data_IF_992051459630
#
_entry.id   IF_992051459630
#
_cell.length_a   1.000
_cell.length_b   1.000
_cell.length_c   1.000
_cell.angle_alpha   90.00
_cell.angle_beta   90.00
_cell.angle_gamma   90.00
#
_symmetry.space_group_name_H-M   'P 1'
#
loop_
_entity.id
_entity.type
_entity.pdbx_description
1 polymer ?
#
# COMPACT_ATOMS: atom_id res chain seq x y z
N UNK A 1 -18.45 21.61 -3.96
CA UNK A 1 -17.67 20.64 -3.53
C UNK A 1 -17.22 19.90 -2.42
N UNK A 2 -17.07 18.59 -1.91
CA UNK A 2 -17.18 18.06 -1.12
C UNK A 2 -15.20 18.29 -0.75
N UNK A 3 -14.86 18.69 0.67
CA UNK A 3 -13.65 18.36 1.04
C UNK A 3 -12.65 17.28 -0.07
N UNK A 4 -13.22 16.09 0.26
CA UNK A 4 -12.42 14.80 -0.49
C UNK A 4 -12.05 15.56 -1.72
N UNK A 5 -13.14 16.16 -2.72
CA UNK A 5 -12.67 16.80 -3.91
C UNK A 5 -11.70 18.04 -4.12
N UNK A 6 -11.70 18.74 -2.99
CA UNK A 6 -11.10 19.95 -2.54
C UNK A 6 -9.51 19.20 -2.67
N UNK A 7 -9.16 18.58 -1.50
CA UNK A 7 -8.04 17.97 -1.63
C UNK A 7 -7.00 16.88 -2.50
N UNK A 8 -8.42 16.78 -3.36
CA UNK A 8 -7.92 15.60 -4.44
C UNK A 8 -7.14 16.43 -5.58
N UNK A 9 -7.48 17.86 -5.87
CA UNK A 9 -7.57 18.88 -6.97
C UNK A 9 -6.46 19.40 -6.25
N UNK A 10 -6.31 19.88 -4.91
CA UNK A 10 -5.06 20.11 -4.32
C UNK A 10 -3.28 19.19 -4.47
N UNK A 11 -4.08 17.76 -4.49
CA UNK A 11 -3.16 16.95 -4.22
C UNK A 11 -2.53 17.21 -5.88
N UNK A 12 -3.36 16.63 -6.90
CA UNK A 12 -2.94 16.82 -8.24
C UNK A 12 -2.57 17.92 -8.75
N UNK A 13 -2.76 19.39 -8.51
CA UNK A 13 -2.02 20.34 -8.83
C UNK A 13 -0.55 20.52 -8.20
N UNK A 14 -0.55 20.33 -7.16
CA UNK A 14 0.94 19.90 -6.24
C UNK A 14 1.64 19.58 -6.83
N UNK A 15 1.25 18.09 -7.23
CA UNK A 15 1.97 16.81 -8.03
C UNK A 15 2.42 17.46 -9.28
N UNK A 16 1.81 18.06 -10.50
CA UNK A 16 1.84 18.85 -11.52
C UNK A 16 2.84 19.95 -11.34
N UNK A 17 2.66 20.92 -10.72
CA UNK A 17 3.96 21.78 -9.95
C UNK A 17 5.03 21.31 -9.25
N UNK A 18 5.26 20.10 -8.78
CA UNK A 18 6.36 20.06 -8.83
C UNK A 18 7.01 18.99 -9.54
N UNK A 19 6.51 18.25 -10.47
CA UNK A 19 6.93 17.63 -11.32
C UNK A 19 7.84 18.31 -12.92
N UNK A 20 6.57 19.67 -12.78
CA UNK A 20 7.13 20.26 -13.90
C UNK A 20 8.70 20.72 -13.38
N UNK A 21 8.46 21.38 -12.11
CA UNK A 21 10.29 21.80 -11.40
C UNK A 21 10.89 21.14 -11.52
N UNK A 22 10.90 19.65 -11.18
CA UNK A 22 11.80 18.51 -11.09
C UNK A 22 12.32 18.57 -12.49
N UNK A 23 11.25 18.45 -14.00
CA UNK A 23 11.81 18.21 -14.99
C UNK A 23 12.98 19.26 -15.08
N UNK A 24 12.45 20.27 -15.20
CA UNK A 24 13.07 21.43 -15.39
C UNK A 24 14.57 21.60 -15.05
N UNK A 25 14.70 21.22 -13.78
CA UNK A 25 16.00 21.14 -12.97
C UNK A 25 16.65 19.67 -13.49
N UNK A 26 16.23 18.16 -13.94
CA UNK A 26 16.53 17.54 -14.71
C UNK A 26 16.99 17.91 -15.96
N UNK A 27 16.62 19.16 -16.81
CA UNK A 27 17.11 19.55 -18.13
C UNK A 27 18.00 20.49 -18.18
N UNK A 28 17.89 21.00 -16.68
CA UNK A 28 19.27 22.20 -16.43
C UNK A 28 20.69 21.38 -16.50
N UNK A 29 20.23 20.38 -15.77
CA UNK A 29 21.39 19.32 -14.71
C UNK A 29 22.33 18.61 -16.04
N UNK A 30 20.83 18.11 -17.57
CA UNK A 30 21.37 17.85 -18.42
C UNK A 30 22.48 18.87 -19.31
N UNK A 31 22.10 19.88 -19.75
CA UNK A 31 22.93 21.22 -20.25
C UNK A 31 24.14 21.13 -19.03
N UNK A 32 24.14 21.18 -18.02
CA UNK A 32 25.54 21.70 -17.17
C UNK A 32 26.19 20.44 -17.49
N UNK A 33 25.85 19.49 -17.58
CA UNK A 33 26.70 18.12 -17.82
C UNK A 33 27.38 18.28 -19.70
N UNK A 34 26.30 18.82 -20.51
CA UNK A 34 27.11 18.71 -22.05
C UNK A 34 28.09 20.08 -22.06
N UNK A 35 27.58 21.06 -21.49
CA UNK A 35 28.67 22.04 -21.11
C UNK A 35 30.06 22.26 -20.55
N UNK A 36 30.03 21.14 -19.40
CA UNK A 36 31.41 20.58 -18.54
C UNK A 36 31.99 19.46 -19.69
N UNK A 37 31.34 18.88 -20.35
CA UNK A 37 32.04 18.09 -21.62
C UNK A 37 32.64 18.37 -22.24
N UNK A 38 31.78 19.13 -23.24
CA UNK A 38 32.84 20.20 -24.16
C UNK A 38 33.65 21.41 -23.75
N UNK A 39 33.18 21.48 -22.00
CA UNK A 39 34.75 22.29 -21.75
C UNK A 39 35.99 21.66 -21.49
N UNK A 40 35.91 20.40 -21.13
CA UNK A 40 36.97 19.48 -20.71
C UNK A 40 37.47 18.82 -22.03
N UNK A 41 36.88 18.93 -23.17
CA UNK A 41 37.32 18.47 -24.06
C UNK A 41 38.07 19.47 -24.91
N UNK A 42 37.96 20.59 -25.07
CA UNK A 42 38.16 22.07 -25.34
C UNK A 42 39.47 21.82 -24.45
N UNK A 43 39.57 22.12 -23.13
CA UNK A 43 41.30 22.27 -22.30
C UNK A 43 41.74 21.01 -22.81
N UNK A 44 41.33 19.85 -22.68
CA UNK A 44 42.27 18.73 -22.66
C UNK A 44 43.11 17.86 -23.73
N UNK A 45 42.38 18.53 -24.96
CA UNK A 45 42.62 17.82 -26.28
C UNK A 45 42.81 19.24 -27.37
N UNK A 46 41.47 19.80 -27.53
CA UNK A 46 41.41 20.79 -28.46
C UNK A 46 43.11 22.25 -28.31
N UNK A 47 43.10 22.71 -27.12
CA UNK A 47 43.91 23.35 -26.53
C UNK A 47 45.47 22.92 -26.91
N UNK A 48 45.86 22.30 -25.70
CA UNK A 48 47.07 21.59 -25.97
C UNK A 48 47.48 21.15 -27.45
N UNK A 49 46.83 20.91 -28.79
CA UNK A 49 46.93 20.67 -29.86
C UNK A 49 47.17 22.36 -31.06
N UNK A 50 46.20 23.10 -30.13
CA UNK A 50 46.56 23.90 -30.98
C UNK A 50 47.49 24.94 -30.48
N UNK A 51 48.10 24.46 -29.38
CA UNK A 51 49.42 25.02 -29.04
C UNK A 51 51.14 24.72 -29.20
N UNK A 52 50.41 22.96 -29.62
CA UNK A 52 51.68 22.50 -30.20
C UNK A 52 52.02 23.29 -31.90
N UNK A 53 50.60 23.46 -32.46
CA UNK A 53 50.62 24.25 -33.63
C UNK A 53 51.48 25.31 -33.77
N UNK A 54 51.30 26.49 -32.86
CA UNK A 54 51.30 27.47 -32.47
C UNK A 54 53.16 27.65 -32.16
N UNK A 55 53.50 26.52 -31.37
CA UNK A 55 54.68 26.30 -31.18
C UNK A 55 56.03 25.89 -32.78
N UNK A 56 55.10 24.99 -32.94
CA UNK A 56 55.74 24.47 -34.38
C UNK A 56 55.52 25.56 -35.68
N UNK A 57 54.09 25.94 -35.76
CA UNK A 57 54.23 26.72 -36.69
C UNK A 57 53.86 28.11 -37.10
N UNK A 58 53.65 28.60 -36.10
CA UNK A 58 53.71 30.23 -35.12
C UNK A 58 52.75 30.33 -35.28
N UNK A 59 51.37 29.73 -35.60
CA UNK A 59 50.10 30.45 -35.95
C UNK A 59 49.20 30.27 -34.44
N UNK A 60 48.83 31.40 -33.82
CA UNK A 60 47.94 32.04 -33.04
C UNK A 60 46.83 31.95 -33.09
N UNK A 61 45.99 32.10 -34.03
CA UNK A 61 44.64 32.64 -34.39
C UNK A 61 44.10 31.08 -33.78
N UNK A 62 44.07 29.80 -33.71
CA UNK A 62 43.30 28.84 -33.61
C UNK A 62 43.45 28.96 -31.82
N UNK A 63 44.37 28.89 -31.61
CA UNK A 63 44.66 29.07 -29.79
C UNK A 63 43.82 30.02 -29.29
N UNK A 64 44.12 31.18 -29.36
CA UNK A 64 43.06 32.45 -29.15
C UNK A 64 41.34 32.39 -29.38
N UNK A 65 40.81 31.84 -30.25
CA UNK A 65 39.69 31.47 -30.62
C UNK A 65 39.19 30.22 -29.55
N UNK A 66 39.84 29.55 -28.94
CA UNK A 66 39.32 28.13 -28.39
C UNK A 66 39.67 28.87 -27.12
N UNK A 67 40.67 29.82 -26.39
CA UNK A 67 40.51 30.59 -25.66
C UNK A 67 39.25 31.24 -25.07
N UNK A 68 38.55 32.19 -26.07
CA UNK A 68 37.20 32.64 -26.19
C UNK A 68 36.26 31.89 -26.20
N UNK A 69 36.48 30.54 -26.87
CA UNK A 69 35.16 29.63 -26.92
C UNK A 69 35.08 29.19 -25.39
N UNK A 70 36.17 29.00 -24.66
CA UNK A 70 36.16 28.56 -23.17
C UNK A 70 35.62 29.01 -22.43
N UNK A 71 36.10 30.55 -22.36
CA UNK A 71 35.46 31.72 -21.54
C UNK A 71 34.00 31.74 -21.68
N UNK A 72 33.99 31.65 -22.85
CA UNK A 72 32.10 31.22 -23.19
C UNK A 72 31.36 30.34 -22.17
N UNK A 73 32.08 29.61 -22.58
CA UNK A 73 31.33 27.96 -21.74
C UNK A 73 31.19 28.26 -20.21
N UNK A 74 32.69 28.49 -19.80
CA UNK A 74 32.57 28.66 -18.64
C UNK A 74 31.57 29.63 -17.70
N UNK A 75 31.19 31.00 -18.47
CA UNK A 75 30.30 31.86 -18.11
C UNK A 75 28.87 31.20 -18.70
N UNK A 76 28.60 30.62 -19.26
CA UNK A 76 27.50 29.59 -19.52
C UNK A 76 26.92 28.75 -18.57
N UNK A 77 28.40 27.95 -18.30
CA UNK A 77 27.84 27.28 -16.88
C UNK A 77 28.17 27.64 -15.80
N UNK A 78 28.25 28.83 -15.63
CA UNK A 78 28.19 29.25 -14.53
C UNK A 78 26.65 30.05 -14.11
N UNK A 79 26.23 30.68 -14.96
CA UNK A 79 24.85 31.01 -15.55
C UNK A 79 24.10 29.74 -14.82
N UNK A 80 24.05 28.67 -15.68
CA UNK A 80 23.09 27.10 -15.55
C UNK A 80 23.62 26.36 -14.09
N UNK A 81 24.53 26.82 -13.42
CA UNK A 81 24.77 26.64 -12.46
C UNK A 81 23.89 27.06 -11.24
N UNK A 82 23.45 28.57 -11.34
CA UNK A 82 22.81 29.43 -10.55
C UNK A 82 21.77 29.12 -10.61
N UNK A 83 20.99 29.26 -12.08
CA UNK A 83 19.75 28.52 -12.56
C UNK A 83 19.29 27.08 -11.54
N UNK A 84 19.81 26.15 -11.68
CA UNK A 84 20.08 24.70 -10.95
C UNK A 84 19.96 25.53 -9.65
N UNK A 85 20.79 26.22 -8.93
CA UNK A 85 20.48 26.30 -7.31
C UNK A 85 19.04 27.37 -6.85
N UNK A 86 18.91 28.20 -8.01
CA UNK A 86 17.06 29.17 -7.95
C UNK A 86 16.54 28.16 -8.21
N UNK A 87 16.11 26.86 -8.89
CA UNK A 87 15.13 25.56 -9.38
C UNK A 87 14.98 25.23 -8.01
N UNK A 88 16.48 24.57 -7.22
CA UNK A 88 16.45 24.17 -6.01
C UNK A 88 15.43 24.67 -4.96
N UNK A 89 16.07 25.94 -5.06
CA UNK A 89 15.90 26.60 -4.21
C UNK A 89 14.04 27.19 -4.37
N UNK A 90 13.38 27.16 -5.54
CA UNK A 90 12.28 26.96 -5.60
C UNK A 90 11.35 25.87 -5.39
N UNK A 91 11.46 24.95 -5.89
CA UNK A 91 10.83 23.47 -5.44
C UNK A 91 11.09 23.98 -3.77
N UNK A 92 11.80 23.83 -2.98
CA UNK A 92 11.65 23.87 -1.57
C UNK A 92 10.72 24.58 -0.91
N UNK A 93 10.88 26.29 -1.55
CA UNK A 93 9.66 27.10 -1.00
C UNK A 93 8.19 26.67 -1.48
N UNK A 94 8.46 26.29 -2.52
CA UNK A 94 6.78 26.05 -3.03
C UNK A 94 6.15 24.44 -1.95
N UNK A 95 7.06 23.29 -1.96
CA UNK A 95 6.46 22.54 -1.34
C UNK A 95 6.69 23.19 0.15
N UNK A 96 7.03 24.22 1.15
CA UNK A 96 7.11 25.02 2.48
C UNK A 96 5.42 25.52 2.27
N UNK A 97 5.42 26.25 1.21
CA UNK A 97 4.41 27.38 1.03
C UNK A 97 2.83 25.95 1.13
N UNK A 98 2.94 24.93 -0.18
CA UNK A 98 1.95 23.72 0.12
C UNK A 98 1.50 23.51 1.52
N UNK A 99 2.83 23.32 2.29
CA UNK A 99 2.10 22.21 3.20
C UNK A 99 1.88 22.82 4.37
N UNK A 100 1.64 24.49 4.31
CA UNK A 100 1.08 25.15 5.04
C UNK A 100 -0.89 25.27 4.74
N UNK A 101 -0.72 25.50 3.06
CA UNK A 101 -1.91 25.62 2.55
C UNK A 101 -2.66 23.73 2.66
N UNK A 102 -1.90 22.96 2.98
CA UNK A 102 -2.36 21.36 3.47
C UNK A 102 -3.03 21.23 5.18
N UNK A 103 -2.61 21.94 5.56
CA UNK A 103 -2.75 22.40 7.08
C UNK A 103 -3.72 22.96 7.31
N UNK A 104 -4.50 23.90 6.13
CA UNK A 104 -5.93 24.15 6.32
C UNK A 104 -6.68 23.77 6.12
N UNK A 105 -6.85 23.40 5.21
CA UNK A 105 -7.32 21.84 4.37
C UNK A 105 -7.89 20.67 5.28
N UNK A 106 -6.91 20.53 6.59
CA UNK A 106 -6.88 19.47 6.66
C UNK A 106 -7.64 18.86 7.87
N UNK A 107 -7.90 19.93 8.76
CA UNK A 107 -9.53 19.91 9.76
C UNK A 107 -11.06 19.80 9.28
N UNK A 108 -10.66 20.45 8.20
CA UNK A 108 -12.18 20.83 7.37
C UNK A 108 -12.05 18.52 6.40
N UNK A 109 -11.13 18.33 6.59
CA UNK A 109 -11.47 16.80 5.60
C UNK A 109 -11.85 15.68 7.06
N UNK A 110 -10.70 15.84 7.77
CA UNK A 110 -10.98 15.09 9.31
C UNK A 110 -12.51 15.33 9.64
N UNK A 111 -12.98 16.37 9.72
CA UNK A 111 -14.36 16.87 10.04
C UNK A 111 -15.34 15.92 9.19
N UNK A 112 -15.25 16.03 8.08
CA UNK A 112 -16.05 15.22 6.96
C UNK A 112 -15.88 13.78 6.55
N UNK A 113 -14.76 13.89 7.17
CA UNK A 113 -14.38 11.76 7.57
C UNK A 113 -14.88 11.27 8.70
N UNK A 114 -15.06 11.95 9.91
CA UNK A 114 -15.65 11.12 10.43
C UNK A 114 -16.97 11.54 10.82
N UNK A 115 -17.81 12.62 9.90
CA UNK A 115 -19.40 12.44 9.85
C UNK A 115 -19.52 11.59 8.81
N UNK A 116 -19.15 11.07 8.12
CA UNK A 116 -18.94 9.76 6.75
C UNK A 116 -18.89 8.45 7.89
N UNK A 117 -17.73 8.51 8.43
CA UNK A 117 -17.33 7.29 9.58
C UNK A 117 -18.64 6.80 10.65
N UNK A 118 -19.37 8.08 10.89
CA UNK A 118 -20.16 7.68 12.28
C UNK A 118 -21.17 7.35 11.28
N UNK A 119 -21.84 7.83 10.19
CA UNK A 119 -22.72 7.28 9.10
C UNK A 119 -22.66 6.20 8.57
N UNK A 120 -21.44 5.78 8.22
CA UNK A 120 -21.12 4.58 7.57
C UNK A 120 -21.86 3.37 8.66
N UNK A 121 -20.61 3.72 10.23
CA UNK A 121 -20.93 3.24 11.51
C UNK A 121 -22.70 2.74 11.54
N UNK A 122 -23.50 3.83 11.77
CA UNK A 122 -24.63 3.67 12.05
C UNK A 122 -25.70 2.75 11.09
N UNK A 123 -25.46 3.10 9.85
CA UNK A 123 -26.19 2.04 9.11
C UNK A 123 -25.82 0.81 9.22
N UNK A 124 -24.31 0.56 9.42
CA UNK A 124 -23.98 -1.13 9.89
C UNK A 124 -24.28 -1.90 10.97
N UNK A 125 -24.67 -1.05 12.07
CA UNK A 125 -25.35 -1.32 13.28
C UNK A 125 -26.83 -1.18 13.37
N UNK A 126 -27.66 -0.90 12.29
CA UNK A 126 -28.81 -0.71 11.96
C UNK A 126 -28.92 -2.29 11.49
N UNK A 127 -28.47 -2.60 10.18
CA UNK A 127 -28.36 -4.08 9.90
C UNK A 127 -27.91 -5.07 10.65
N UNK A 128 -27.30 -4.85 11.96
CA UNK A 128 -26.54 -6.16 12.85
C UNK A 128 -27.74 -5.87 13.41
N UNK A 129 -28.25 -5.23 14.05
CA UNK A 129 -29.32 -4.85 15.32
C UNK A 129 -30.79 -6.04 14.25
N UNK A 130 -31.21 -5.53 12.86
CA UNK A 130 -31.83 -6.20 12.27
C UNK A 130 -31.64 -7.67 12.39
N UNK A 131 -30.59 -7.86 12.12
CA UNK A 131 -29.96 -9.46 11.58
C UNK A 131 -29.92 -10.60 13.00
N UNK A 132 -29.75 -9.49 14.49
CA UNK A 132 -29.89 -10.11 15.76
C UNK A 132 -31.37 -10.51 16.20
N UNK A 133 -32.27 -9.65 15.38
CA UNK A 133 -33.43 -9.63 15.92
C UNK A 133 -34.17 -10.40 15.34
N UNK A 134 -33.51 -11.02 14.01
CA UNK A 134 -34.59 -12.31 12.90
C UNK A 134 -34.03 -13.33 13.61
N UNK A 135 -32.41 -13.40 14.15
CA UNK A 135 -31.66 -14.53 14.53
C UNK A 135 -32.52 -15.48 16.06
N UNK A 136 -33.24 -13.32 16.87
CA UNK A 136 -33.72 -14.22 18.01
C UNK A 136 -35.21 -14.67 18.02
N UNK A 137 -35.65 -14.50 17.07
CA UNK A 137 -37.10 -14.84 16.75
C UNK A 137 -37.49 -16.17 16.28
N UNK A 138 -35.74 -16.73 15.64
CA UNK A 138 -35.75 -17.86 15.02
C UNK A 138 -35.34 -19.07 15.60
N UNK A 139 -34.31 -18.46 17.13
CA UNK A 139 -34.50 -18.87 18.03
C UNK A 139 -35.39 -19.38 19.21
N UNK A 140 -36.13 -18.28 19.18
CA UNK A 140 -37.69 -19.17 20.15
C UNK A 140 -38.70 -19.92 19.73
N UNK A 141 -38.05 -20.27 18.28
CA UNK A 141 -39.47 -21.47 17.85
C UNK A 141 -37.99 -22.35 18.40
N UNK A 142 -37.46 -22.74 17.91
CA UNK A 142 -36.45 -23.73 18.93
C UNK A 142 -36.69 -23.95 20.14
N UNK A 143 -36.25 -23.18 21.12
CA UNK A 143 -36.98 -22.90 22.34
C UNK A 143 -37.84 -23.59 22.96
N UNK A 144 -38.79 -23.37 21.75
CA UNK A 144 -40.76 -23.84 22.38
C UNK A 144 -40.76 -24.88 21.80
N UNK A 145 -39.84 -25.48 20.95
CA UNK A 145 -39.83 -27.29 20.92
C UNK A 145 -39.24 -27.44 21.61
N UNK A 146 -37.94 -27.48 21.90
CA UNK A 146 -37.23 -27.93 23.43
C UNK A 146 -38.00 -27.81 24.73
N UNK A 147 -38.73 -26.60 24.88
CA UNK A 147 -39.58 -26.87 26.20
C UNK A 147 -40.82 -28.27 26.22
N UNK A 148 -41.15 -28.02 24.62
CA UNK A 148 -42.22 -29.19 24.82
C UNK A 148 -41.70 -30.41 25.14
N UNK A 149 -40.77 -30.96 24.40
CA UNK A 149 -40.02 -32.42 24.53
C UNK A 149 -39.27 -32.69 25.96
N UNK A 150 -38.84 -31.89 26.78
CA UNK A 150 -39.10 -31.53 27.74
C UNK A 150 -40.25 -31.99 28.73
N UNK A 151 -41.50 -31.07 28.69
CA UNK A 151 -42.68 -31.57 29.22
C UNK A 151 -43.14 -33.22 28.40
N UNK A 152 -42.68 -33.84 27.42
CA UNK A 152 -43.21 -35.03 27.05
C UNK A 152 -42.07 -36.20 27.71
N UNK A 153 -40.81 -35.20 27.91
CA UNK A 153 -39.69 -36.57 28.69
C UNK A 153 -40.37 -36.00 30.33
N UNK A 154 -40.68 -35.37 30.87
CA UNK A 154 -41.25 -35.36 32.01
C UNK A 154 -42.46 -36.49 32.51
N UNK A 155 -43.32 -36.40 31.25
CA UNK A 155 -44.97 -37.43 31.56
C UNK A 155 -44.09 -38.92 31.55
N UNK A 156 -43.06 -39.02 30.53
CA UNK A 156 -42.45 -40.47 30.79
C UNK A 156 -41.55 -41.07 31.96
N UNK A 157 -40.97 -40.09 32.68
CA UNK A 157 -40.69 -40.07 34.04
C UNK A 157 -41.44 -40.57 34.49
N UNK A 158 -42.52 -40.03 34.93
CA UNK A 158 -43.73 -39.70 36.16
C UNK A 158 -44.60 -41.33 35.62
N UNK A 159 -44.39 -41.87 34.29
CA UNK A 159 -45.09 -43.17 34.10
C UNK A 159 -44.25 -44.26 34.09
N UNK A 160 -42.81 -43.99 34.75
CA UNK A 160 -41.68 -44.77 35.04
C UNK A 160 -41.25 -45.29 33.82
N UNK A 161 -41.14 -45.13 32.67
CA UNK A 161 -40.67 -45.26 31.70
C UNK A 161 -39.57 -45.46 31.08
N UNK A 162 -38.90 -43.69 32.02
CA UNK A 162 -37.31 -43.10 31.55
C UNK A 162 -37.20 -42.56 33.51
N UNK A 163 -35.54 -42.31 33.41
CA UNK A 163 -35.43 -42.17 34.49
C UNK A 163 -34.93 -41.30 34.71
N UNK A 164 -34.43 -40.09 33.63
CA UNK A 164 -33.49 -39.02 33.59
C UNK A 164 -34.09 -38.06 32.13
N UNK A 165 -34.29 -36.71 32.13
CA UNK A 165 -34.04 -36.09 31.20
C UNK A 165 -33.05 -35.57 30.50
N UNK A 166 -32.52 -35.85 29.30
CA UNK A 166 -31.65 -35.15 28.53
C UNK A 166 -31.75 -34.61 28.15
N UNK A 167 -30.73 -33.82 27.79
CA UNK A 167 -30.54 -32.40 27.29
C UNK A 167 -30.01 -32.16 25.66
N UNK A 168 -31.08 -32.61 24.97
CA UNK A 168 -30.55 -32.60 23.39
C UNK A 168 -30.75 -31.13 22.96
N UNK A 169 -30.07 -30.18 23.15
CA UNK A 169 -30.10 -28.49 22.97
C UNK A 169 -28.19 -28.67 22.20
N UNK A 170 -27.96 -29.63 21.44
CA UNK A 170 -26.63 -29.08 20.64
C UNK A 170 -26.91 -28.40 19.75
N UNK A 171 -26.46 -27.29 19.77
CA UNK A 171 -26.20 -25.86 19.18
C UNK A 171 -25.91 -26.27 18.13
N UNK A 172 -25.93 -26.77 16.64
CA UNK A 172 -25.30 -27.75 15.98
C UNK A 172 -25.12 -25.62 15.10
N UNK A 173 -23.58 -25.49 15.48
CA UNK A 173 -23.29 -24.68 14.96
C UNK A 173 -22.93 -25.03 13.32
N UNK A 174 -23.44 -23.70 12.16
CA UNK A 174 -23.63 -23.84 11.14
C UNK A 174 -21.63 -24.67 10.57
N UNK A 175 -22.02 -25.63 9.48
CA UNK A 175 -20.26 -25.96 9.41
C UNK A 175 -19.48 -25.25 8.78
N UNK A 176 -18.60 -24.28 9.67
CA UNK A 176 -17.35 -23.59 9.20
C UNK A 176 -17.45 -24.43 7.77
N UNK A 177 -17.14 -23.55 7.02
CA UNK A 177 -16.35 -24.14 5.38
C UNK A 177 -14.67 -24.35 5.57
N UNK A 178 -14.62 -24.24 7.12
CA UNK A 178 -12.75 -24.41 6.96
C UNK A 178 -12.59 -25.74 8.21
N UNK A 179 -13.85 -26.78 8.58
CA UNK A 179 -14.11 -27.71 9.20
C UNK A 179 -13.39 -29.26 8.13
N UNK A 180 -13.58 -29.39 7.25
CA UNK A 180 -13.03 -30.58 6.27
C UNK A 180 -11.97 -30.91 6.77
N UNK A 181 -11.40 -30.88 7.67
CA UNK A 181 -9.74 -31.28 7.89
C UNK A 181 -9.94 -31.42 9.99
N UNK A 182 -10.82 -31.92 10.51
CA UNK A 182 -11.10 -32.19 11.69
C UNK A 182 -11.87 -33.71 11.83
N UNK A 183 -10.77 -34.98 12.37
CA UNK A 183 -11.49 -35.73 13.04
C UNK A 183 -11.67 -35.49 14.82
N UNK A 184 -12.57 -36.03 15.50
CA UNK A 184 -12.44 -36.09 16.80
C UNK A 184 -12.06 -34.51 17.19
N UNK A 185 -12.02 -33.77 16.87
CA UNK A 185 -11.60 -32.40 17.94
C UNK A 185 -9.98 -32.14 17.40
N UNK A 186 -9.05 -33.11 17.11
CA UNK A 186 -8.07 -33.22 17.00
C UNK A 186 -7.22 -32.62 15.45
N UNK A 187 -6.98 -32.20 15.58
CA UNK A 187 -5.72 -31.54 14.32
C UNK A 187 -4.97 -32.62 13.96
N UNK A 188 -5.29 -32.95 12.49
CA UNK A 188 -4.21 -34.20 11.97
C UNK A 188 -3.82 -33.40 10.83
N UNK A 189 -2.30 -33.40 11.30
CA UNK A 189 -2.03 -32.51 10.53
C UNK A 189 -0.76 -33.06 9.65
N UNK A 190 -1.85 -33.68 8.54
CA UNK A 190 -1.25 -33.90 7.60
C UNK A 190 0.23 -33.45 6.31
N UNK A 191 1.16 -33.84 6.82
CA UNK A 191 2.38 -33.23 5.86
C UNK A 191 2.18 -33.60 4.66
N UNK A 192 2.31 -32.81 3.72
CA UNK A 192 1.81 -32.32 2.01
C UNK A 192 2.81 -34.17 1.56
N UNK A 193 3.95 -35.16 1.74
CA UNK A 193 4.12 -35.89 1.56
C UNK A 193 3.23 -37.30 1.89
N UNK A 194 2.61 -37.17 2.50
CA UNK A 194 1.49 -38.02 3.28
C UNK A 194 0.18 -37.84 2.62
N UNK A 195 -0.09 -36.78 2.29
CA UNK A 195 -1.14 -36.30 1.38
C UNK A 195 -1.03 -37.31 -0.10
N UNK A 196 0.12 -36.72 -0.72
CA UNK A 196 0.75 -37.54 -2.24
C UNK A 196 0.78 -39.09 -1.65
N UNK A 197 0.93 -40.07 -0.89
CA UNK A 197 0.74 -41.38 -0.35
C UNK A 197 -0.49 -42.08 -0.50
N UNK A 198 -1.22 -41.05 0.12
CA UNK A 198 -2.96 -41.43 0.28
C UNK A 198 -3.43 -41.38 -1.61
N UNK A 199 -2.70 -40.55 -2.15
CA UNK A 199 -3.31 -40.09 -3.19
C UNK A 199 -2.71 -40.96 -4.49
N UNK A 200 -1.31 -41.50 -4.07
CA UNK A 200 -0.75 -42.63 -4.98
C UNK A 200 -1.13 -44.13 -4.27
N UNK A 201 -2.11 -44.44 -3.61
CA UNK A 201 -2.80 -46.09 -2.94
C UNK A 201 -1.52 -47.04 -1.92
N UNK A 202 -0.48 -46.04 -2.02
CA UNK A 202 0.80 -46.69 -1.38
C UNK A 202 0.52 -46.62 0.44
N UNK A 203 0.67 -47.64 1.14
CA UNK A 203 0.51 -47.93 2.65
C UNK A 203 1.09 -47.33 3.31
N UNK A 204 0.24 -46.43 4.03
CA UNK A 204 0.43 -45.20 5.36
C UNK A 204 1.11 -46.31 6.49
N UNK A 205 2.57 -45.82 7.13
CA UNK A 205 2.53 -46.40 8.41
C UNK A 205 2.18 -45.19 9.20
N UNK A 206 0.88 -46.15 10.07
CA UNK A 206 0.46 -44.90 11.15
C UNK A 206 1.04 -45.68 12.55
N UNK A 207 1.81 -46.06 12.58
CA UNK A 207 2.24 -46.50 13.69
C UNK A 207 3.26 -45.12 14.60
N UNK A 208 3.09 -44.28 14.06
CA UNK A 208 3.33 -42.44 15.02
C UNK A 208 1.95 -42.03 15.37
N UNK A 209 0.91 -42.48 15.50
CA UNK A 209 -0.35 -42.12 15.69
C UNK A 209 -0.51 -42.71 17.18
N UNK A 210 -0.34 -43.80 17.83
CA UNK A 210 -0.04 -44.54 18.59
C UNK A 210 0.87 -43.91 20.00
N UNK A 211 1.08 -42.38 19.89
CA UNK A 211 1.73 -41.50 20.95
C UNK A 211 1.13 -40.47 21.50
N UNK A 212 -0.07 -40.75 20.39
CA UNK A 212 -0.86 -39.27 20.71
C UNK A 212 -2.85 -39.93 21.66
#
# INVERSE_FOLDING_TARGET
MKATEKIQNFISEYRIKVNKLKERTAATNQQIEEIKLEARFIREKELPEASVKRVLEGDSALETKLKKKLEKLEAELAEKQEEEVILMATIQRYKFQSAGELKKLQPLFNDEMAIAKEKAYSRMMAKKREYVEVMKAESDVLHRYHNLDVQLQSIEIEAGLRKDVYNIFTVDSAPIQGHLNRHNGIYLAFTHEDVKKVLSNHKIDLNYLSKY
#
